data_IF_007670024110
#
_entry.id   IF_007670024110
#
_cell.length_a   1.000
_cell.length_b   1.000
_cell.length_c   1.000
_cell.angle_alpha   90.00
_cell.angle_beta   90.00
_cell.angle_gamma   90.00
#
_symmetry.space_group_name_H-M   'P 1'
#
loop_
_entity.id
_entity.type
_entity.pdbx_description
1 polymer ?
#
# COMPACT_ATOMS: atom_id res chain seq x y z
N UNK A 1 0.40 -29.76 -7.12
CA UNK A 1 -0.22 -28.25 -6.44
C UNK A 1 -1.35 -27.80 -7.74
N UNK A 2 -2.23 -27.48 -7.03
CA UNK A 2 -3.56 -26.87 -7.62
C UNK A 2 -2.92 -25.20 -8.48
N UNK A 3 -2.58 -24.90 -9.46
CA UNK A 3 -2.40 -23.97 -10.21
C UNK A 3 -3.07 -22.77 -9.40
N UNK A 4 -2.93 -22.01 -9.16
CA UNK A 4 -3.39 -20.49 -8.85
C UNK A 4 -3.97 -19.81 -9.77
N UNK A 5 -5.54 -19.83 -9.34
CA UNK A 5 -6.14 -18.91 -10.23
C UNK A 5 -6.11 -17.30 -10.25
N UNK A 6 -6.04 -16.90 -12.07
CA UNK A 6 -5.79 -15.29 -11.94
C UNK A 6 -6.95 -14.45 -11.50
N UNK A 7 -6.01 -13.36 -11.08
CA UNK A 7 -7.01 -11.95 -10.18
C UNK A 7 -8.01 -11.53 -11.57
N UNK A 8 -8.94 -11.54 -11.27
CA UNK A 8 -9.96 -10.85 -12.80
C UNK A 8 -10.26 -9.45 -12.75
N UNK A 9 -10.48 -8.45 -12.50
CA UNK A 9 -10.54 -7.05 -12.40
C UNK A 9 -11.58 -6.65 -13.68
N UNK A 10 -12.49 -7.15 -14.09
CA UNK A 10 -13.07 -6.87 -14.96
C UNK A 10 -12.53 -7.27 -16.41
N UNK A 11 -12.29 -6.53 -17.00
CA UNK A 11 -11.31 -6.40 -18.09
C UNK A 11 -9.95 -6.49 -18.07
N UNK A 12 -9.71 -6.21 -16.75
CA UNK A 12 -8.03 -6.66 -16.51
C UNK A 12 -7.27 -7.93 -15.80
N UNK A 13 -6.61 -8.91 -16.24
CA UNK A 13 -6.19 -9.65 -15.60
C UNK A 13 -4.81 -9.72 -15.27
N UNK A 14 -4.49 -10.35 -14.24
CA UNK A 14 -3.53 -10.68 -13.53
C UNK A 14 -3.20 -12.00 -13.24
N UNK A 15 -2.14 -12.74 -13.65
CA UNK A 15 -1.92 -13.99 -13.77
C UNK A 15 -1.05 -14.63 -12.86
N UNK A 16 -0.96 -13.76 -11.69
CA UNK A 16 -0.55 -14.22 -10.52
C UNK A 16 -1.67 -13.78 -9.47
N UNK A 17 -2.61 -13.87 -8.57
CA UNK A 17 -3.09 -13.68 -7.81
C UNK A 17 -2.71 -12.68 -6.42
N UNK A 18 -1.45 -11.99 -6.81
CA UNK A 18 -0.58 -11.29 -6.15
C UNK A 18 0.07 -9.58 -6.42
N UNK A 19 -0.79 -8.71 -5.84
CA UNK A 19 -0.25 -7.35 -5.66
C UNK A 19 0.81 -7.01 -4.65
N UNK A 20 1.83 -6.42 -5.42
CA UNK A 20 2.74 -5.74 -4.45
C UNK A 20 2.46 -5.11 -4.27
N UNK A 21 1.55 -4.40 -2.35
CA UNK A 21 1.44 -3.34 -2.18
C UNK A 21 2.39 -2.01 -2.54
N UNK A 22 1.71 -0.78 -2.25
CA UNK A 22 2.61 0.11 -2.45
C UNK A 22 3.07 0.62 -1.07
N UNK A 23 4.43 0.99 -1.11
CA UNK A 23 5.24 1.43 0.15
C UNK A 23 5.59 2.87 -0.10
N UNK A 24 5.20 3.93 0.30
CA UNK A 24 6.09 5.07 0.09
C UNK A 24 7.06 5.29 1.68
N UNK A 25 7.69 6.17 1.16
CA UNK A 25 8.43 7.01 0.60
C UNK A 25 9.46 6.36 0.11
N UNK A 26 9.50 6.29 -1.57
CA UNK A 26 10.53 5.67 -2.57
C UNK A 26 11.07 3.98 -1.99
N UNK A 27 9.81 3.61 -1.57
CA UNK A 27 10.57 2.04 -1.42
C UNK A 27 10.19 1.50 -3.11
N UNK A 28 8.99 1.78 -3.54
CA UNK A 28 7.80 0.84 -4.81
C UNK A 28 7.89 2.13 -5.49
N UNK A 29 8.62 2.16 -6.13
CA UNK A 29 8.66 2.83 -7.56
C UNK A 29 8.58 2.07 -8.73
N UNK A 30 9.00 2.41 -10.21
CA UNK A 30 9.13 1.54 -11.04
C UNK A 30 10.10 0.28 -11.18
N UNK A 31 11.28 0.31 -10.37
CA UNK A 31 12.14 -0.84 -10.79
C UNK A 31 10.94 -1.91 -10.16
N UNK A 32 10.49 -2.25 -8.54
CA UNK A 32 9.81 -2.88 -7.97
C UNK A 32 8.52 -3.22 -8.58
N UNK A 33 7.72 -2.36 -9.12
CA UNK A 33 6.85 -2.29 -9.56
C UNK A 33 6.29 -3.02 -11.03
N UNK A 34 7.31 -2.49 -11.70
CA UNK A 34 7.89 -3.14 -12.73
C UNK A 34 8.03 -4.65 -13.09
N UNK A 35 9.19 -5.01 -12.02
CA UNK A 35 9.43 -6.06 -11.58
C UNK A 35 8.48 -7.25 -11.42
N UNK A 36 7.43 -7.03 -10.84
CA UNK A 36 6.77 -7.60 -9.82
C UNK A 36 5.40 -7.72 -10.98
N UNK A 37 5.03 -7.30 -11.88
CA UNK A 37 4.41 -6.97 -13.44
C UNK A 37 4.85 -7.90 -14.52
N UNK A 38 6.45 -7.96 -14.41
CA UNK A 38 6.91 -8.36 -15.08
C UNK A 38 6.63 -10.36 -15.05
N UNK A 39 6.79 -10.69 -13.87
CA UNK A 39 6.43 -12.10 -13.38
C UNK A 39 4.87 -11.80 -13.36
N UNK A 40 3.99 -11.78 -13.75
CA UNK A 40 2.62 -11.75 -13.86
C UNK A 40 1.98 -11.32 -12.54
N UNK A 41 2.57 -10.94 -11.96
CA UNK A 41 1.88 -10.22 -10.83
C UNK A 41 1.58 -8.50 -11.01
N UNK A 42 0.79 -7.89 -9.98
CA UNK A 42 0.40 -6.74 -10.36
C UNK A 42 0.95 -5.77 -9.27
N UNK A 43 2.03 -4.63 -10.23
CA UNK A 43 3.03 -4.46 -9.42
C UNK A 43 2.38 -2.65 -9.32
N UNK A 44 2.78 -1.91 -7.66
CA UNK A 44 2.05 -0.77 -7.56
C UNK A 44 2.86 0.02 -6.94
N UNK A 45 2.67 1.34 -7.61
CA UNK A 45 4.03 2.59 -7.57
C UNK A 45 3.33 3.42 -6.39
N UNK A 46 4.09 4.04 -5.28
CA UNK A 46 3.66 4.95 -4.60
C UNK A 46 3.61 5.90 -4.85
N UNK A 47 2.41 6.83 -4.47
CA UNK A 47 2.13 8.11 -5.27
C UNK A 47 3.15 8.81 -3.99
N UNK A 48 2.93 8.32 -2.74
CA UNK A 48 3.39 9.18 -1.31
C UNK A 48 5.11 10.29 -1.38
N UNK A 49 5.18 11.43 -1.33
CA UNK A 49 6.52 12.25 -1.96
C UNK A 49 7.02 11.34 -3.31
N UNK A 50 6.38 10.77 -4.17
CA UNK A 50 7.27 10.61 -4.87
C UNK A 50 8.34 11.10 -5.99
N UNK A 51 8.05 12.46 -5.53
CA UNK A 51 8.56 13.59 -6.13
C UNK A 51 10.74 14.24 -5.45
N UNK A 52 10.22 13.13 -4.30
CA UNK A 52 11.81 13.37 -3.24
C UNK A 52 12.75 13.45 -3.49
N UNK A 53 13.65 12.89 -5.19
CA UNK A 53 14.92 13.25 -5.46
C UNK A 53 14.35 13.67 -6.92
N UNK A 54 13.56 14.69 -6.87
CA UNK A 54 13.53 16.14 -8.20
C UNK A 54 14.51 17.07 -7.29
N UNK A 55 15.63 17.89 -8.02
CA UNK A 55 16.28 18.74 -7.73
C UNK A 55 15.65 20.20 -6.87
N UNK A 56 14.20 20.12 -7.02
CA UNK A 56 13.75 21.38 -6.76
C UNK A 56 12.30 20.58 -5.78
N UNK A 57 12.40 19.64 -5.53
CA UNK A 57 11.47 18.51 -4.07
C UNK A 57 10.74 19.55 -3.37
N UNK A 58 11.59 20.08 -2.62
CA UNK A 58 11.72 21.22 -1.42
C UNK A 58 10.99 22.75 -1.91
N UNK A 59 11.29 23.37 -2.86
CA UNK A 59 10.59 24.67 -3.55
C UNK A 59 9.38 24.76 -4.07
N UNK A 60 9.32 23.09 -4.97
CA UNK A 60 7.94 23.11 -6.11
C UNK A 60 7.44 21.45 -5.88
N UNK A 61 7.09 21.39 -4.91
CA UNK A 61 7.23 20.04 -3.97
C UNK A 61 5.77 19.45 -4.83
N UNK A 62 4.59 20.41 -5.03
CA UNK A 62 3.59 19.55 -6.29
C UNK A 62 3.92 19.04 -7.85
N UNK A 63 5.08 20.44 -8.24
CA UNK A 63 5.05 20.18 -9.67
C UNK A 63 6.45 18.92 -9.62
N UNK A 64 7.03 18.56 -8.83
CA UNK A 64 8.08 17.94 -8.74
C UNK A 64 7.61 16.38 -8.52
N UNK A 65 6.37 16.20 -7.78
CA UNK A 65 5.96 14.71 -7.72
C UNK A 65 4.40 14.42 -8.87
N UNK A 66 4.09 15.63 -9.73
CA UNK A 66 3.43 15.78 -11.15
C UNK A 66 4.83 14.44 -11.78
N UNK A 67 5.78 15.17 -12.40
CA UNK A 67 6.72 14.73 -12.76
C UNK A 67 7.01 13.40 -12.54
N UNK A 68 7.25 13.12 -11.56
CA UNK A 68 7.92 11.72 -10.64
C UNK A 68 6.85 11.05 -10.83
N UNK A 69 5.54 11.18 -10.99
CA UNK A 69 4.12 9.98 -11.12
C UNK A 69 4.25 9.63 -12.64
N UNK A 70 4.51 10.99 -13.85
CA UNK A 70 5.06 10.36 -15.34
C UNK A 70 5.87 9.62 -15.60
N UNK A 71 7.03 9.93 -14.88
CA UNK A 71 8.56 9.28 -14.95
C UNK A 71 8.41 7.93 -14.51
N UNK A 72 7.76 7.64 -13.39
CA UNK A 72 7.79 6.29 -12.60
C UNK A 72 7.13 5.34 -13.24
N UNK A 73 6.16 6.00 -13.97
CA UNK A 73 4.99 4.92 -14.76
C UNK A 73 5.85 4.80 -16.17
N UNK A 74 6.48 5.85 -16.63
CA UNK A 74 6.96 5.67 -18.27
C UNK A 74 7.88 4.31 -17.97
N UNK A 75 9.03 4.57 -16.50
CA UNK A 75 9.36 3.73 -16.84
C UNK A 75 9.45 2.46 -16.21
N UNK A 76 8.25 2.09 -14.82
CA UNK A 76 7.91 0.71 -14.96
C UNK A 76 7.10 0.09 -16.27
N UNK A 77 6.63 0.76 -17.22
CA UNK A 77 5.66 0.19 -18.36
C UNK A 77 7.12 -0.41 -19.52
N UNK A 78 8.05 0.62 -19.48
CA UNK A 78 9.52 0.30 -20.04
C UNK A 78 9.91 -1.30 -19.57
N UNK A 79 9.68 -1.78 -18.66
CA UNK A 79 10.20 -3.26 -17.94
C UNK A 79 8.94 -4.25 -17.98
N UNK A 80 7.72 -3.74 -17.84
CA UNK A 80 6.48 -4.70 -18.24
C UNK A 80 5.56 -3.85 -18.84
N UNK A 81 5.98 -4.05 -20.41
CA UNK A 81 4.81 -3.55 -21.24
C UNK A 81 3.35 -3.52 -20.95
N UNK A 82 3.09 -4.89 -21.47
CA UNK A 82 1.96 -5.66 -20.80
C UNK A 82 1.34 -5.79 -19.44
N UNK A 83 2.56 -5.59 -18.54
CA UNK A 83 1.81 -6.01 -17.47
C UNK A 83 1.11 -4.84 -16.36
N UNK A 84 0.23 -5.22 -15.39
CA UNK A 84 -0.90 -4.81 -14.30
C UNK A 84 0.05 -4.01 -13.58
N UNK A 85 0.27 -2.50 -13.86
CA UNK A 85 0.76 -1.42 -13.34
C UNK A 85 -0.07 -0.30 -12.48
N UNK A 86 -0.25 -0.11 -10.95
CA UNK A 86 -0.99 0.84 -10.80
C UNK A 86 -0.50 2.10 -9.89
N UNK A 87 -1.14 2.88 -8.95
CA UNK A 87 -0.77 3.60 -8.06
C UNK A 87 -1.23 3.05 -6.84
N UNK A 88 -0.42 3.48 -5.43
CA UNK A 88 -1.16 3.67 -4.40
C UNK A 88 -1.16 5.52 -4.02
N UNK A 89 -2.35 5.58 -3.85
CA UNK A 89 -2.29 7.05 -3.12
C UNK A 89 -3.16 6.98 -2.31
N UNK A 90 -2.43 8.04 -1.24
CA UNK A 90 -3.31 8.45 0.01
C UNK A 90 -4.29 9.24 -0.27
N UNK A 91 -5.66 9.08 1.07
CA UNK A 91 -6.74 10.21 0.63
C UNK A 91 -5.75 11.33 1.83
N UNK A 92 -5.58 10.60 2.33
CA UNK A 92 -4.68 12.44 3.61
C UNK A 92 -3.89 12.77 3.16
N UNK A 93 -3.81 12.29 2.16
CA UNK A 93 -2.25 14.17 1.69
C UNK A 93 -3.01 14.82 0.89
N UNK A 94 -2.69 16.14 0.83
CA UNK A 94 -2.94 17.40 0.23
C UNK A 94 -2.68 17.13 -1.25
N UNK A 95 -3.62 17.69 -1.90
CA UNK A 95 -3.86 17.81 -3.34
C UNK A 95 -3.86 16.08 -4.14
N UNK A 96 -4.80 15.19 -3.01
CA UNK A 96 -5.04 13.80 -3.17
C UNK A 96 -5.90 14.24 -4.91
N UNK A 97 -7.08 15.34 -5.30
CA UNK A 97 -7.55 14.87 -7.04
C UNK A 97 -5.80 14.84 -7.67
N UNK A 98 -5.40 15.95 -7.34
CA UNK A 98 -4.01 16.32 -8.13
C UNK A 98 -3.07 14.63 -8.67
N UNK A 99 -3.02 14.22 -7.65
CA UNK A 99 -2.48 12.84 -7.88
C UNK A 99 -3.27 11.65 -8.49
N UNK A 100 -4.30 11.53 -7.73
CA UNK A 100 -5.40 10.80 -8.74
C UNK A 100 -5.54 11.03 -10.30
N UNK A 101 -5.38 12.53 -10.97
CA UNK A 101 -5.82 12.92 -12.12
C UNK A 101 -4.36 12.50 -13.14
N UNK A 102 -3.43 13.00 -12.22
CA UNK A 102 -1.96 12.41 -12.75
C UNK A 102 -1.85 11.12 -13.43
N UNK A 103 -2.28 10.41 -12.25
CA UNK A 103 -2.19 9.03 -12.51
C UNK A 103 -2.85 8.06 -13.51
N UNK A 104 -4.23 8.56 -13.37
CA UNK A 104 -4.83 8.82 -14.70
C UNK A 104 -4.24 8.76 -16.10
N UNK A 105 -3.50 9.90 -16.29
CA UNK A 105 -3.07 10.24 -17.47
C UNK A 105 -2.28 9.97 -17.82
N UNK A 106 -1.12 10.03 -16.48
CA UNK A 106 -0.24 8.41 -16.92
C UNK A 106 -0.03 7.33 -17.25
N UNK A 107 -1.60 6.53 -17.24
CA UNK A 107 -1.75 5.64 -17.98
C UNK A 107 -1.79 4.36 -16.59
N UNK A 108 -1.95 4.81 -15.90
CA UNK A 108 -2.33 3.73 -14.80
C UNK A 108 -3.20 2.69 -15.11
N UNK A 109 -3.49 1.80 -14.91
CA UNK A 109 -4.39 0.37 -15.07
C UNK A 109 -5.52 0.24 -13.79
N UNK A 110 -4.49 0.44 -12.37
CA UNK A 110 -5.61 0.93 -11.17
C UNK A 110 -4.73 1.97 -10.52
N UNK A 111 -5.72 2.46 -9.55
CA UNK A 111 -5.55 2.86 -8.58
C UNK A 111 -5.56 2.25 -7.16
N UNK A 112 -5.30 2.12 -6.16
CA UNK A 112 -5.65 1.53 -4.41
C UNK A 112 -5.04 3.05 -3.65
N UNK A 113 -6.48 2.98 -3.05
CA UNK A 113 -6.76 4.17 -2.01
C UNK A 113 -7.02 4.09 -0.87
N UNK A 114 -6.18 4.63 0.02
CA UNK A 114 -6.27 4.16 1.78
C UNK A 114 -6.17 5.33 2.09
N UNK A 115 -5.63 4.80 3.84
CA UNK A 115 -5.10 6.41 4.57
C UNK A 115 -6.48 7.11 4.79
N UNK A 116 -7.31 6.58 4.77
CA UNK A 116 -9.17 6.88 5.05
C UNK A 116 -9.89 6.34 4.21
N UNK A 117 -11.44 6.79 4.10
CA UNK A 117 -12.25 6.68 2.63
C UNK A 117 -12.34 7.49 1.31
N UNK A 118 -11.48 6.79 0.30
CA UNK A 118 -11.69 7.41 -1.18
C UNK A 118 -13.06 8.06 -1.96
N UNK A 119 -13.63 8.57 -1.50
CA UNK A 119 -15.31 8.82 -1.11
C UNK A 119 -15.14 9.64 -2.80
N UNK A 120 -14.29 10.80 -2.89
CA UNK A 120 -14.07 11.44 -4.30
C UNK A 120 -13.28 10.99 -5.01
N UNK A 121 -12.68 9.31 -4.94
CA UNK A 121 -11.89 9.03 -6.02
C UNK A 121 -12.42 8.79 -7.58
N UNK A 122 -14.05 8.14 -7.51
CA UNK A 122 -14.33 8.07 -8.98
C UNK A 122 -14.65 9.43 -9.53
N UNK A 123 -15.30 10.59 -8.77
CA UNK A 123 -15.26 12.18 -9.56
C UNK A 123 -13.95 12.71 -9.95
N UNK A 124 -12.78 12.60 -9.36
CA UNK A 124 -11.40 12.75 -9.61
C UNK A 124 -11.01 12.10 -10.86
N UNK A 125 -10.89 10.80 -11.12
CA UNK A 125 -11.11 10.13 -12.13
C UNK A 125 -11.26 10.63 -13.35
N UNK A 126 -13.11 10.52 -13.17
CA UNK A 126 -13.52 11.07 -14.22
C UNK A 126 -13.59 12.48 -14.72
N UNK A 127 -13.38 13.44 -14.05
CA UNK A 127 -12.28 14.66 -13.69
C UNK A 127 -11.36 14.58 -15.07
N UNK A 128 -10.43 13.73 -14.26
CA UNK A 128 -9.12 13.39 -15.39
C UNK A 128 -9.75 12.97 -16.95
N UNK A 129 -10.27 12.01 -17.07
CA UNK A 129 -11.10 11.84 -18.52
C UNK A 129 -11.42 13.16 -18.74
N UNK A 130 -12.12 13.82 -18.85
CA UNK A 130 -12.80 14.87 -19.39
C UNK A 130 -11.39 16.01 -19.58
N UNK A 131 -10.38 16.00 -18.80
CA UNK A 131 -9.27 16.30 -19.79
C UNK A 131 -8.35 16.19 -20.63
N UNK A 132 -8.67 14.82 -20.70
CA UNK A 132 -8.14 14.05 -21.88
C UNK A 132 -8.71 14.19 -22.95
N UNK A 133 -7.88 14.23 -24.00
CA UNK A 133 -7.92 14.41 -25.81
C UNK A 133 -8.40 13.21 -26.36
N UNK A 134 -7.84 12.21 -25.31
CA UNK A 134 -7.85 10.52 -26.31
C UNK A 134 -8.36 9.92 -24.67
N UNK A 135 -8.95 9.07 -24.31
CA UNK A 135 -9.02 8.37 -23.63
C UNK A 135 -8.63 7.19 -24.03
N UNK A 136 -8.06 6.04 -22.99
CA UNK A 136 -7.25 5.21 -23.02
C UNK A 136 -8.40 4.15 -23.08
N UNK A 137 -8.06 3.05 -23.90
CA UNK A 137 -9.01 1.76 -24.38
C UNK A 137 -9.60 1.48 -23.12
N UNK A 138 -8.56 0.81 -22.36
CA UNK A 138 -9.45 0.10 -20.64
C UNK A 138 -9.38 1.41 -20.13
N UNK A 139 -10.45 1.25 -19.26
CA UNK A 139 -10.95 2.67 -18.35
C UNK A 139 -10.03 2.19 -16.62
N UNK A 140 -9.16 2.71 -16.18
CA UNK A 140 -8.77 2.32 -14.96
C UNK A 140 -9.76 1.97 -13.95
N UNK A 141 -8.91 0.68 -13.10
CA UNK A 141 -9.78 0.32 -11.85
C UNK A 141 -9.63 1.08 -10.94
N UNK A 142 -10.83 0.89 -10.17
CA UNK A 142 -10.79 1.63 -8.60
C UNK A 142 -10.62 0.78 -7.62
N UNK A 143 -9.67 1.02 -6.52
CA UNK A 143 -9.87 -0.04 -5.14
C UNK A 143 -9.80 0.66 -4.01
N UNK A 144 -10.94 0.51 -3.05
CA UNK A 144 -10.40 1.54 -2.31
C UNK A 144 -9.90 0.20 -1.01
N UNK A 145 -9.26 0.51 -0.66
CA UNK A 145 -8.25 0.06 1.20
C UNK A 145 -9.56 0.08 2.28
N UNK A 146 -10.18 -0.95 2.80
CA UNK A 146 -10.99 -1.01 4.33
C UNK A 146 -10.09 -2.05 5.05
N UNK A 147 -10.77 -1.77 6.12
CA UNK A 147 -10.43 -2.87 7.51
C UNK A 147 -11.11 -3.56 8.11
N UNK A 148 -12.40 -3.18 7.29
CA UNK A 148 -13.81 -3.93 8.21
C UNK A 148 -14.98 -4.04 7.20
N UNK A 149 -16.01 -4.42 7.55
CA UNK A 149 -17.32 -5.19 6.63
C UNK A 149 -18.12 -3.84 6.86
N UNK A 150 -18.45 -3.04 7.91
CA UNK A 150 -18.48 -1.74 8.13
C UNK A 150 -17.70 -0.88 7.20
N UNK A 151 -16.72 -0.21 6.97
CA UNK A 151 -15.75 0.25 6.14
C UNK A 151 -16.19 -0.12 4.75
N UNK A 152 -16.40 -1.38 4.49
CA UNK A 152 -16.81 -1.60 3.06
C UNK A 152 -18.08 -1.56 2.53
N UNK A 153 -18.86 -1.72 3.31
CA UNK A 153 -20.47 -1.10 3.35
C UNK A 153 -20.66 -0.07 2.96
N UNK A 154 -19.58 1.38 4.14
CA UNK A 154 -19.94 2.42 4.07
C UNK A 154 -19.39 2.66 2.47
N UNK A 155 -18.06 2.35 2.09
CA UNK A 155 -17.60 3.30 0.56
C UNK A 155 -18.51 2.80 -0.46
N UNK A 156 -18.86 1.35 -0.34
CA UNK A 156 -19.74 0.90 -1.60
C UNK A 156 -20.88 1.56 -1.49
N UNK A 157 -21.64 1.89 -0.66
CA UNK A 157 -22.70 2.96 -0.39
C UNK A 157 -22.35 4.14 -0.93
N UNK A 158 -21.55 4.87 -0.76
CA UNK A 158 -21.17 5.93 -1.00
C UNK A 158 -20.73 6.35 -2.54
N UNK A 159 -19.99 5.03 -2.72
CA UNK A 159 -20.31 5.12 -4.45
C UNK A 159 -21.27 5.14 -5.21
N UNK A 160 -21.76 4.08 -5.10
CA UNK A 160 -23.43 3.68 -5.25
C UNK A 160 -24.41 5.07 -5.65
N UNK A 161 -24.24 5.77 -4.28
CA UNK A 161 -25.33 6.80 -4.09
C UNK A 161 -24.57 8.15 -4.98
N UNK A 162 -23.52 8.37 -5.28
CA UNK A 162 -22.89 9.30 -5.51
C UNK A 162 -22.58 9.46 -6.93
N UNK A 163 -21.85 8.27 -7.40
CA UNK A 163 -21.64 8.00 -8.68
C UNK A 163 -22.19 7.11 -9.57
N UNK A 164 -22.62 6.43 -8.83
CA UNK A 164 -23.59 5.07 -9.71
C UNK A 164 -22.73 3.91 -9.92
N UNK A 165 -22.00 3.54 -9.02
CA UNK A 165 -21.09 2.70 -9.65
C UNK A 165 -20.43 1.88 -8.30
N UNK A 166 -19.88 0.46 -8.12
CA UNK A 166 -19.28 -0.25 -6.82
C UNK A 166 -17.60 -0.57 -7.26
N UNK A 167 -16.99 -0.40 -6.58
CA UNK A 167 -15.47 -1.08 -6.47
C UNK A 167 -15.16 -1.71 -7.67
N UNK A 168 -14.13 -1.53 -8.40
CA UNK A 168 -13.67 -2.75 -9.32
C UNK A 168 -12.69 -3.76 -8.70
N UNK A 169 -12.69 -3.59 -7.19
CA UNK A 169 -11.59 -4.09 -6.84
C UNK A 169 -11.51 -3.94 -5.15
N UNK A 170 -11.95 -4.60 -4.31
CA UNK A 170 -11.44 -4.19 -2.61
C UNK A 170 -10.39 -4.77 -2.33
N UNK A 171 -9.47 -4.10 -1.30
CA UNK A 171 -8.32 -4.28 -0.82
C UNK A 171 -8.52 -4.02 0.74
N UNK A 172 -8.64 -5.80 1.73
CA UNK A 172 -9.27 -5.85 3.12
C UNK A 172 -7.45 -5.61 3.94
N UNK A 173 -7.34 -4.51 4.06
CA UNK A 173 -6.06 -4.55 5.08
C UNK A 173 -6.52 -4.53 6.19
N UNK A 174 -5.36 -6.21 6.98
CA UNK A 174 -5.57 -6.33 8.24
C UNK A 174 -4.51 -5.86 9.18
N UNK A 175 -4.95 -6.45 10.52
CA UNK A 175 -3.89 -5.73 11.37
C UNK A 175 -2.91 -6.01 11.95
N UNK A 176 -2.06 -6.98 11.05
CA UNK A 176 -0.79 -7.50 10.78
C UNK A 176 0.14 -6.65 10.24
N UNK A 177 -0.85 -5.61 9.06
CA UNK A 177 0.33 -4.71 8.12
C UNK A 177 0.84 -4.34 8.58
N UNK A 178 1.85 -3.05 7.94
CA UNK A 178 2.44 -1.81 7.89
C UNK A 178 2.73 -1.34 7.30
N UNK A 179 3.30 0.66 7.71
CA UNK A 179 2.57 1.48 7.54
C UNK A 179 1.62 2.32 8.56
N UNK A 180 0.67 2.53 8.20
CA UNK A 180 -0.33 3.10 8.77
C UNK A 180 -1.43 2.30 8.82
N UNK A 181 -2.02 2.21 10.27
CA UNK A 181 -2.97 0.66 10.27
C UNK A 181 -4.59 1.72 10.37
N UNK A 182 -5.47 0.88 9.41
CA UNK A 182 -6.88 1.24 9.38
C UNK A 182 -7.58 0.95 10.50
N UNK A 183 -6.87 0.81 12.25
CA UNK A 183 -7.21 0.03 13.20
C UNK A 183 -7.12 1.40 14.29
N UNK A 184 -7.89 1.45 15.19
CA UNK A 184 -7.22 1.65 16.86
C UNK A 184 -6.69 1.36 17.55
N UNK A 185 -5.91 1.69 18.47
CA UNK A 185 -5.15 0.76 19.37
C UNK A 185 -5.79 -0.34 20.01
N UNK A 186 -7.28 0.19 20.58
CA UNK A 186 -7.74 -0.85 21.19
C UNK A 186 -8.29 -1.70 20.28
N UNK A 187 -8.53 -1.65 18.74
CA UNK A 187 -8.96 -2.60 17.80
C UNK A 187 -7.62 -3.78 17.63
N UNK A 188 -6.60 -3.01 17.60
CA UNK A 188 -5.17 -3.79 17.26
C UNK A 188 -4.91 -4.56 18.68
N UNK A 189 -5.33 -4.38 20.17
CA UNK A 189 -5.69 -4.83 21.12
C UNK A 189 -6.24 -6.15 20.81
N UNK A 190 -7.52 -5.82 21.01
CA UNK A 190 -8.19 -7.05 20.39
C UNK A 190 -8.24 -7.83 19.80
N UNK A 191 -7.50 -8.08 18.61
CA UNK A 191 -6.37 -8.59 17.98
C UNK A 191 -5.20 -9.46 18.63
N UNK A 192 -5.09 -8.43 19.32
CA UNK A 192 -3.62 -9.42 20.07
C UNK A 192 -2.47 -9.15 19.01
N UNK A 193 -2.71 -7.87 18.11
CA UNK A 193 -1.90 -7.77 17.00
C UNK A 193 -1.02 -6.45 17.44
N UNK A 194 -0.82 -5.77 18.74
CA UNK A 194 -0.05 -4.66 18.81
C UNK A 194 0.78 -4.76 19.99
N UNK A 195 1.37 -6.36 19.63
CA UNK A 195 2.31 -6.66 20.63
C UNK A 195 3.30 -6.99 19.74
N UNK A 196 5.22 -7.12 20.14
CA UNK A 196 6.21 -7.84 19.67
C UNK A 196 6.01 -9.25 19.61
N UNK A 197 4.94 -10.36 20.43
CA UNK A 197 4.81 -11.50 19.72
C UNK A 197 3.37 -11.91 19.16
N UNK A 198 3.73 -10.86 18.22
CA UNK A 198 2.10 -11.48 17.58
C UNK A 198 1.91 -13.08 17.09
N UNK A 199 2.40 -13.50 16.47
CA UNK A 199 2.29 -14.81 16.17
C UNK A 199 1.99 -16.02 17.10
N UNK A 200 1.86 -14.95 18.37
CA UNK A 200 1.17 -16.19 19.71
C UNK A 200 -0.11 -15.44 20.36
N UNK A 201 -0.20 -13.95 20.24
CA UNK A 201 -0.85 -13.28 20.56
C UNK A 201 -2.15 -13.21 19.58
N UNK A 202 -2.04 -13.09 18.30
CA UNK A 202 -3.01 -12.88 17.37
C UNK A 202 -4.14 -13.83 17.07
N UNK A 203 -5.66 -13.15 17.21
CA UNK A 203 -6.65 -14.11 17.03
C UNK A 203 -6.67 -14.33 15.89
N UNK A 204 -6.41 -14.96 14.92
CA UNK A 204 -6.57 -15.14 13.42
C UNK A 204 -7.91 -15.28 13.22
N UNK A 205 -8.55 -16.16 13.62
CA UNK A 205 -9.71 -16.73 13.59
C UNK A 205 -10.66 -15.46 13.85
N UNK A 206 -10.65 -14.83 14.55
CA UNK A 206 -11.82 -13.57 14.74
C UNK A 206 -11.30 -12.60 13.60
N UNK A 207 -10.31 -11.95 13.29
CA UNK A 207 -10.10 -11.44 11.28
C UNK A 207 -10.71 -12.30 10.53
N UNK A 208 -10.08 -13.52 10.54
CA UNK A 208 -10.70 -14.17 9.55
C UNK A 208 -12.21 -14.45 9.22
N UNK A 209 -13.34 -13.68 10.14
CA UNK A 209 -14.91 -13.73 10.47
C UNK A 209 -14.72 -11.89 9.97
N UNK A 210 -14.16 -11.53 10.18
CA UNK A 210 -14.15 -9.76 9.66
C UNK A 210 -13.89 -9.96 8.15
N UNK A 211 -12.87 -10.87 7.31
CA UNK A 211 -12.45 -10.88 6.30
C UNK A 211 -13.86 -11.72 5.41
N UNK A 212 -14.35 -12.68 5.96
CA UNK A 212 -15.47 -13.12 5.52
C UNK A 212 -16.95 -11.69 5.42
N UNK A 213 -17.03 -11.25 6.61
CA UNK A 213 -17.74 -10.37 6.36
C UNK A 213 -17.66 -9.30 5.58
N UNK A 214 -16.51 -8.88 5.39
CA UNK A 214 -16.04 -8.01 3.99
C UNK A 214 -16.45 -8.68 2.71
N UNK A 215 -16.23 -9.80 2.52
CA UNK A 215 -16.28 -10.41 1.17
C UNK A 215 -17.88 -10.57 1.01
N UNK A 216 -18.46 -10.85 2.14
CA UNK A 216 -20.37 -10.92 2.24
C UNK A 216 -20.65 -9.67 1.29
N UNK A 217 -20.02 -8.65 2.21
CA UNK A 217 -20.62 -7.41 1.52
C UNK A 217 -20.18 -6.56 0.26
N UNK A 218 -19.25 -7.06 0.07
CA UNK A 218 -19.22 -6.91 -1.96
C UNK A 218 -19.73 -8.02 -2.55
N UNK A 219 -20.01 -9.16 -1.79
CA UNK A 219 -20.72 -9.73 -3.13
C UNK A 219 -21.96 -9.51 -3.35
N UNK A 220 -22.64 -8.62 -2.18
CA UNK A 220 -24.19 -7.42 -2.29
C UNK A 220 -23.72 -6.46 -3.21
N UNK A 221 -22.76 -5.86 -3.48
CA UNK A 221 -22.58 -4.80 -4.28
C UNK A 221 -22.35 -5.73 -5.88
N UNK A 222 -21.20 -6.25 -5.89
CA UNK A 222 -21.60 -7.02 -6.66
C UNK A 222 -22.25 -7.66 -7.65
N UNK A 223 -23.28 -8.39 -6.97
CA UNK A 223 -24.85 -8.65 -7.75
C UNK A 223 -25.82 -7.52 -7.71
N UNK A 224 -25.80 -6.75 -7.07
CA UNK A 224 -26.28 -4.97 -7.47
C UNK A 224 -25.86 -5.01 -8.66
N UNK A 225 -24.77 -4.77 -9.23
CA UNK A 225 -24.14 -4.33 -10.60
C UNK A 225 -23.97 -5.59 -11.69
N UNK A 226 -24.21 -6.70 -11.41
CA UNK A 226 -24.43 -7.95 -11.98
C UNK A 226 -22.77 -7.92 -12.84
N UNK A 227 -21.97 -8.02 -11.83
CA UNK A 227 -20.55 -8.61 -11.79
C UNK A 227 -19.84 -9.05 -10.72
N UNK A 228 -18.96 -10.27 -10.51
CA UNK A 228 -17.92 -10.36 -9.42
C UNK A 228 -17.20 -8.91 -9.48
N UNK A 229 -17.07 -8.71 -7.86
CA UNK A 229 -15.94 -7.58 -7.60
C UNK A 229 -14.63 -8.66 -6.64
N UNK A 230 -13.99 -8.66 -7.21
CA UNK A 230 -12.74 -9.75 -6.33
C UNK A 230 -12.23 -8.78 -5.35
N UNK A 231 -11.95 -9.50 -4.09
CA UNK A 231 -11.64 -9.01 -3.07
C UNK A 231 -10.15 -9.77 -2.96
N UNK A 232 -8.84 -8.75 -2.15
CA UNK A 232 -7.78 -8.97 -2.14
C UNK A 232 -7.35 -8.84 -0.69
N UNK A 233 -6.99 -9.70 0.07
CA UNK A 233 -6.35 -9.41 1.64
C UNK A 233 -5.00 -9.36 1.45
N UNK A 234 -4.64 -8.42 2.38
CA UNK A 234 -3.84 -7.97 2.78
C UNK A 234 -2.96 -7.98 4.54
N UNK A 235 -1.90 -7.63 4.56
CA UNK A 235 -1.70 -8.12 6.12
C UNK A 235 -1.04 -8.65 6.84
N UNK A 236 0.41 -9.44 7.12
CA UNK A 236 0.81 -10.09 7.62
C UNK A 236 0.88 -11.66 6.94
N UNK A 237 0.95 -11.61 5.67
CA UNK A 237 1.50 -12.99 4.07
C UNK A 237 2.66 -12.39 3.94
N UNK A 238 3.35 -13.74 4.20
CA UNK A 238 5.11 -13.97 4.20
C UNK A 238 5.35 -14.94 3.55
N UNK A 239 4.19 -16.24 3.27
CA UNK A 239 4.38 -17.31 2.99
C UNK A 239 3.37 -17.94 1.85
N UNK A 240 3.63 -19.08 0.98
CA UNK A 240 3.02 -19.41 0.06
C UNK A 240 1.54 -20.18 1.26
N UNK A 241 1.57 -20.80 2.42
CA UNK A 241 0.97 -20.83 3.07
C UNK A 241 -0.42 -19.99 3.82
N UNK A 242 -0.03 -18.50 4.00
CA UNK A 242 -0.29 -17.62 3.97
C UNK A 242 -1.60 -16.97 3.31
N UNK A 243 -0.92 -17.20 1.69
CA UNK A 243 -1.04 -16.98 0.84
C UNK A 243 -2.51 -18.37 0.51
N UNK A 244 -2.59 -19.06 0.90
CA UNK A 244 -3.88 -20.38 0.11
C UNK A 244 -4.84 -20.09 1.50
N UNK A 245 -3.89 -19.92 2.90
CA UNK A 245 -5.47 -19.72 3.83
C UNK A 245 -6.42 -18.38 3.64
N UNK A 246 -5.55 -17.21 2.86
CA UNK A 246 -6.58 -16.00 2.60
C UNK A 246 -7.70 -16.64 1.15
N UNK A 247 -7.04 -17.47 0.62
CA UNK A 247 -7.77 -17.42 -0.77
C UNK A 247 -8.98 -18.97 -0.32
N UNK A 248 -8.48 -19.64 0.63
CA UNK A 248 -9.52 -20.42 1.34
C UNK A 248 -11.01 -19.90 1.83
N UNK A 249 -10.34 -18.43 2.31
CA UNK A 249 -11.81 -18.14 3.11
C UNK A 249 -12.64 -17.19 1.93
N UNK A 250 -11.85 -17.08 0.87
CA UNK A 250 -12.58 -16.60 -0.28
C UNK A 250 -12.70 -15.50 -0.56
N UNK A 251 -10.74 -15.09 -0.61
CA UNK A 251 -10.55 -13.96 -1.56
C UNK A 251 -10.07 -14.25 -2.79
N UNK A 252 -9.98 -13.43 -3.51
CA UNK A 252 -9.21 -14.03 -4.93
C UNK A 252 -7.94 -13.12 -5.38
N UNK A 253 -7.57 -13.29 -3.63
CA UNK A 253 -5.91 -12.62 -4.57
C UNK A 253 -4.99 -12.01 -2.80
N UNK A 254 -4.41 -11.83 -3.18
CA UNK A 254 -3.65 -11.04 -2.01
C UNK A 254 -2.73 -9.88 -2.58
N UNK A 255 -2.40 -8.87 -1.00
CA UNK A 255 -1.17 -7.90 -1.33
C UNK A 255 -0.58 -8.00 -0.62
N UNK A 256 0.92 -7.84 -0.59
CA UNK A 256 2.19 -8.02 -0.27
C UNK A 256 2.94 -7.20 -0.16
N UNK A 257 3.46 -6.57 0.66
CA UNK A 257 4.43 -5.17 0.90
C UNK A 257 5.63 -5.80 1.31
N UNK A 258 5.78 -6.37 2.80
CA UNK A 258 7.03 -6.55 3.33
C UNK A 258 8.11 -7.28 2.70
N UNK A 259 7.65 -8.41 2.36
CA UNK A 259 8.11 -9.33 1.72
C UNK A 259 8.98 -8.64 0.46
N UNK A 260 8.58 -8.00 -0.12
CA UNK A 260 9.28 -6.89 -1.15
C UNK A 260 10.57 -6.31 -1.24
N UNK A 261 10.31 -5.77 0.27
CA UNK A 261 11.62 -4.76 0.66
C UNK A 261 12.51 -5.18 0.29
N UNK A 262 13.49 -6.64 0.89
CA UNK A 262 14.38 -7.18 0.85
C UNK A 262 14.58 -7.80 -0.66
N UNK A 263 14.01 -7.21 -1.54
CA UNK A 263 14.21 -7.27 -3.27
C UNK A 263 15.39 -7.08 -3.70
N UNK A 264 16.56 -7.12 -4.87
CA UNK A 264 16.90 -6.36 -5.47
C UNK A 264 16.48 -5.80 -6.26
N UNK A 265 15.73 -5.60 -6.34
CA UNK A 265 14.85 -4.18 -7.57
C UNK A 265 13.92 -3.29 -6.84
N UNK A 266 13.43 -3.67 -5.63
CA UNK A 266 12.81 -3.02 -4.31
C UNK A 266 14.07 -1.47 -4.53
N UNK A 267 12.91 -0.33 -4.60
CA UNK A 267 13.90 0.95 -4.84
C UNK A 267 14.38 2.08 -3.59
N UNK A 268 14.21 1.37 -2.79
CA UNK A 268 14.56 1.61 -1.34
C UNK A 268 16.02 1.51 -1.39
N UNK A 269 17.08 1.98 -0.75
CA UNK A 269 18.77 1.93 -0.37
C UNK A 269 19.28 0.85 0.05
N UNK A 270 20.25 0.15 0.27
CA UNK A 270 20.11 -0.98 0.66
C UNK A 270 20.65 -0.83 2.60
N UNK A 271 21.03 0.23 2.72
CA UNK A 271 20.58 0.87 3.79
C UNK A 271 19.13 0.25 4.57
N UNK A 272 18.17 0.65 4.01
CA UNK A 272 17.07 0.67 4.43
C UNK A 272 16.75 -1.00 4.29
N UNK A 273 16.60 -1.82 3.26
CA UNK A 273 17.23 -3.51 2.91
C UNK A 273 17.57 -3.92 4.05
N UNK A 274 18.81 -3.36 4.40
CA UNK A 274 19.73 -4.06 5.50
C UNK A 274 18.90 -3.81 7.06
N UNK A 275 18.02 -2.73 7.22
CA UNK A 275 17.69 -2.24 8.39
C UNK A 275 16.92 -3.54 8.80
N UNK A 276 15.92 -4.24 7.63
CA UNK A 276 14.87 -5.15 8.03
C UNK A 276 15.63 -6.30 8.29
N UNK A 277 16.70 -7.00 7.42
CA UNK A 277 17.48 -8.01 7.89
C UNK A 277 17.99 -7.63 9.06
N UNK A 278 18.55 -6.99 9.72
CA UNK A 278 19.13 -6.72 11.28
C UNK A 278 17.72 -6.46 11.88
N UNK A 279 16.30 -6.18 11.56
CA UNK A 279 15.63 -6.15 12.36
C UNK A 279 15.11 -7.16 13.52
N UNK A 280 15.73 -7.77 14.80
CA UNK A 280 14.72 -8.72 15.48
C UNK A 280 13.22 -8.52 15.90
N UNK A 281 12.57 -9.54 16.34
CA UNK A 281 11.03 -9.56 16.31
C UNK A 281 10.20 -8.39 17.49
N UNK A 282 11.59 -8.30 18.45
CA UNK A 282 11.29 -7.09 19.47
C UNK A 282 10.76 -5.82 18.94
N UNK A 283 11.97 -5.88 17.53
CA UNK A 283 11.80 -4.35 17.17
C UNK A 283 10.67 -4.14 16.48
N UNK A 284 9.61 -4.84 16.16
CA UNK A 284 8.55 -4.55 15.10
C UNK A 284 7.37 -3.69 16.23
N UNK A 285 6.90 -2.48 15.94
CA UNK A 285 6.55 -1.81 17.47
C UNK A 285 5.30 -0.88 16.79
N UNK A 286 4.16 -0.59 17.29
CA UNK A 286 3.38 0.11 17.19
C UNK A 286 3.82 2.00 17.45
N UNK A 287 3.29 2.63 16.86
CA UNK A 287 4.02 3.58 16.73
C UNK A 287 2.88 4.94 16.67
N UNK A 288 3.06 6.38 17.02
CA UNK A 288 1.32 6.92 16.50
C UNK A 288 2.38 8.06 15.15
N UNK A 289 1.57 8.10 14.55
CA UNK A 289 2.16 8.88 13.64
C UNK A 289 1.54 10.39 13.15
N UNK A 290 2.08 11.22 12.75
CA UNK A 290 1.66 11.96 12.48
C UNK A 290 0.13 12.64 11.53
N UNK A 291 -0.33 11.61 10.92
CA UNK A 291 -1.17 11.27 9.70
C UNK A 291 -2.18 11.11 11.25
N UNK A 292 -2.43 10.78 12.03
CA UNK A 292 -3.40 10.62 13.28
C UNK A 292 -3.75 9.31 13.32
N UNK A 293 -2.96 8.38 12.57
CA UNK A 293 -3.19 6.85 12.89
C UNK A 293 -2.34 6.39 13.25
N UNK A 294 -2.02 5.37 14.33
CA UNK A 294 -1.50 4.26 14.14
C UNK A 294 -0.25 3.44 13.06
N UNK A 295 0.68 3.61 13.30
CA UNK A 295 1.61 2.92 12.34
C UNK A 295 2.68 1.94 13.03
N UNK A 296 2.87 0.63 12.14
CA UNK A 296 3.95 -0.35 12.53
C UNK A 296 5.02 -0.03 11.57
N UNK A 297 6.39 -0.37 12.86
CA UNK A 297 7.65 0.61 12.51
C UNK A 297 8.40 -0.66 12.76
N UNK A 298 9.97 -0.50 12.23
CA UNK A 298 10.79 -1.03 12.76
C UNK A 298 11.97 0.16 14.39
N UNK A 299 11.63 -0.40 14.92
CA UNK A 299 12.13 0.43 16.70
C UNK A 299 13.45 0.44 16.34
N UNK A 300 13.88 1.84 15.84
CA UNK A 300 15.78 2.51 15.39
C UNK A 300 15.90 3.28 16.53
N UNK A 301 16.98 4.33 16.06
CA UNK A 301 17.46 5.49 17.19
C UNK A 301 16.34 6.37 16.88
N UNK A 302 16.18 6.79 15.70
CA UNK A 302 14.95 7.63 15.42
C UNK A 302 13.55 7.67 16.60
N UNK A 303 13.20 6.23 16.41
CA UNK A 303 11.88 5.88 16.91
C UNK A 303 12.10 6.07 18.53
N UNK A 304 13.17 5.26 18.77
CA UNK A 304 13.97 5.74 20.26
C UNK A 304 13.76 6.88 20.82
N UNK A 305 13.77 7.93 20.07
CA UNK A 305 14.40 9.58 20.48
C UNK A 305 12.92 10.10 20.43
N UNK A 306 11.84 9.69 19.67
CA UNK A 306 10.67 10.24 19.61
C UNK A 306 10.00 9.49 20.75
N UNK A 307 9.97 8.56 21.03
CA UNK A 307 9.05 7.67 22.17
C UNK A 307 9.75 8.14 23.54
N UNK A 308 11.22 8.89 23.50
CA UNK A 308 11.91 9.20 25.19
C UNK A 308 11.36 10.78 24.53
N UNK A 309 10.34 11.64 23.74
CA UNK A 309 9.78 12.51 24.11
C UNK A 309 10.77 13.69 23.36
N UNK A 310 11.81 13.25 22.49
CA UNK A 310 12.65 14.36 21.92
C UNK A 310 11.52 14.63 20.53
N UNK A 311 11.65 16.10 20.25
CA UNK A 311 11.11 16.58 18.85
C UNK A 311 11.92 16.87 18.28
N UNK A 312 12.45 16.41 16.95
CA UNK A 312 12.87 16.74 15.76
C UNK A 312 12.79 18.09 15.61
N UNK A 313 13.92 19.17 15.19
CA UNK A 313 13.07 20.63 14.81
C UNK A 313 13.31 20.35 13.11
N UNK A 314 11.76 20.58 12.63
CA UNK A 314 11.11 20.86 11.68
C UNK A 314 11.55 22.54 10.75
N UNK A 315 12.34 21.91 10.01
CA UNK A 315 13.45 23.48 9.34
C UNK A 315 12.31 23.62 8.02
N UNK A 316 11.24 22.99 7.45
CA UNK A 316 10.37 23.13 6.55
C UNK A 316 9.34 22.63 6.62
N UNK A 317 8.54 23.26 5.91
CA UNK A 317 6.53 22.24 5.57
C UNK A 317 6.53 22.09 4.44
N UNK A 318 6.41 21.26 4.06
CA UNK A 318 6.13 20.70 2.58
C UNK A 318 4.53 20.54 1.83
N UNK A 319 3.50 20.79 2.96
CA UNK A 319 2.49 20.66 3.06
C UNK A 319 1.71 19.53 2.52
N UNK A 320 2.63 18.36 2.87
CA UNK A 320 2.27 16.95 2.33
C UNK A 320 0.97 16.61 2.63
N UNK A 321 0.04 16.76 4.08
CA UNK A 321 -1.28 16.39 4.74
C UNK A 321 -1.98 17.36 4.83
N UNK A 322 -3.27 16.82 4.59
CA UNK A 322 -5.10 18.02 5.19
C UNK A 322 -4.84 18.10 6.11
N UNK A 323 -4.47 17.36 7.38
CA UNK A 323 -4.43 17.55 8.77
C UNK A 323 -3.31 17.16 9.38
N UNK A 324 -2.14 18.47 9.10
CA UNK A 324 -1.02 18.09 10.02
C UNK A 324 -0.81 19.70 10.03
N UNK A 325 -0.52 19.81 11.63
CA UNK A 325 -0.43 20.88 12.51
C UNK A 325 0.98 21.31 13.04
N UNK A 326 2.23 21.79 12.19
CA UNK A 326 3.46 21.76 12.37
C UNK A 326 4.24 22.09 14.39
N UNK A 327 2.85 22.57 14.59
CA UNK A 327 3.38 23.01 16.12
C UNK A 327 2.74 21.66 17.07
N UNK A 328 2.17 20.67 16.23
CA UNK A 328 1.71 19.92 17.25
C UNK A 328 2.46 18.49 17.55
N UNK A 329 2.76 18.32 16.02
CA UNK A 329 3.32 16.70 15.28
C UNK A 329 4.40 16.68 16.43
N UNK A 330 4.45 15.12 16.60
CA UNK A 330 6.07 14.68 16.83
C UNK A 330 7.87 15.01 15.79
N UNK A 331 6.69 15.18 15.12
CA UNK A 331 7.87 14.87 13.71
C UNK A 331 7.32 15.17 12.68
N UNK A 332 8.54 15.49 11.66
CA UNK A 332 7.85 15.92 10.23
C UNK A 332 7.48 14.01 9.52
N UNK A 333 6.80 13.65 9.43
CA UNK A 333 6.45 12.15 8.77
C UNK A 333 7.23 12.32 6.94
N UNK A 334 6.83 13.27 6.09
CA UNK A 334 7.34 13.49 4.93
C UNK A 334 9.12 13.38 4.95
N UNK A 335 9.99 14.18 5.77
CA UNK A 335 11.43 13.73 6.16
C UNK A 335 11.55 12.86 6.55
N UNK A 336 10.65 12.05 7.69
CA UNK A 336 11.46 11.22 8.26
C UNK A 336 11.40 9.71 7.26
N UNK A 337 10.39 9.86 6.61
CA UNK A 337 10.19 9.09 4.92
C UNK A 337 11.42 9.29 4.12
N UNK A 338 11.67 10.26 3.81
CA UNK A 338 12.38 10.71 3.38
C UNK A 338 14.09 10.41 3.65
N UNK A 339 14.12 10.29 4.64
CA UNK A 339 15.86 9.83 5.32
C UNK A 339 15.84 8.74 4.86
N UNK A 340 15.04 7.91 5.46
CA UNK A 340 14.92 6.32 5.26
C UNK A 340 14.68 5.91 4.08
N UNK A 341 14.07 6.28 3.41
CA UNK A 341 14.82 6.32 1.64
C UNK A 341 15.87 6.34 1.34
N UNK A 342 16.75 7.22 1.67
CA UNK A 342 17.78 8.08 1.10
C UNK A 342 19.17 7.29 1.69
N UNK A 343 18.64 6.24 3.15
CA UNK A 343 19.45 5.26 3.57
C UNK A 343 20.25 5.70 5.12
N UNK A 344 19.37 6.97 5.26
CA UNK A 344 19.90 7.50 7.12
C UNK A 344 18.46 6.96 7.71
N UNK A 345 19.01 5.87 7.89
CA UNK A 345 18.00 4.99 8.87
C UNK A 345 18.16 5.24 10.68
N UNK A 346 19.11 6.12 10.69
CA UNK A 346 19.10 6.59 12.34
C UNK A 346 18.48 7.90 12.62
N UNK A 347 18.09 8.79 11.52
CA UNK A 347 17.11 9.42 11.38
C UNK A 347 15.89 9.42 10.81
N UNK A 348 15.65 8.26 9.70
CA UNK A 348 14.39 7.70 9.18
C UNK A 348 12.87 7.28 9.61
N UNK A 349 12.06 7.17 9.94
CA UNK A 349 11.31 6.54 10.00
C UNK A 349 10.81 5.08 8.93
N UNK A 350 10.97 3.44 9.67
CA UNK A 350 10.99 2.28 8.61
C UNK A 350 9.57 2.17 9.06
N UNK A 351 8.63 1.99 8.34
CA UNK A 351 7.59 1.26 8.17
C UNK A 351 7.68 -0.33 7.66
N UNK A 352 6.85 -0.88 7.95
CA UNK A 352 7.22 -2.37 8.43
C UNK A 352 5.64 -3.07 8.34
N UNK A 353 5.62 -4.33 7.91
CA UNK A 353 4.61 -5.11 8.49
C UNK A 353 5.21 -6.16 9.65
N UNK A 354 4.13 -6.88 10.76
CA UNK A 354 4.46 -7.51 11.50
C UNK A 354 5.71 -8.75 11.36
N UNK A 355 5.52 -9.06 10.04
CA UNK A 355 6.58 -10.50 9.83
C UNK A 355 7.81 -9.98 9.19
N UNK A 356 8.21 -8.50 9.19
CA UNK A 356 9.54 -7.48 8.95
C UNK A 356 10.77 -8.51 9.06
N UNK A 357 10.76 -9.22 10.71
CA UNK A 357 11.72 -10.17 11.47
C UNK A 357 12.19 -11.07 10.60
N UNK A 358 11.23 -11.45 9.74
CA UNK A 358 11.77 -12.96 9.20
C UNK A 358 12.86 -12.60 7.95
N UNK A 359 12.89 -11.39 7.53
CA UNK A 359 13.96 -11.26 6.20
C UNK A 359 15.15 -11.47 6.76
N UNK A 360 15.91 -12.53 6.07
CA UNK A 360 17.27 -13.23 6.08
C UNK A 360 17.92 -12.51 5.43
N UNK A 361 17.67 -12.50 3.79
CA UNK A 361 18.48 -12.00 3.03
C UNK A 361 18.50 -11.18 1.87
N UNK A 362 18.74 -10.52 0.78
CA UNK A 362 18.52 -9.69 -0.16
C UNK A 362 18.03 -11.09 -1.40
N UNK A 363 16.38 -11.00 -1.82
CA UNK A 363 16.67 -11.75 -2.54
C UNK A 363 15.87 -10.95 -4.16
N UNK A 364 15.53 -11.76 -4.91
CA UNK A 364 14.60 -10.90 -6.13
C UNK A 364 13.75 -10.99 -6.53
N UNK A 365 13.06 -10.39 -7.02
CA UNK A 365 11.08 -10.45 -6.81
C UNK A 365 10.77 -11.89 -7.53
N UNK A 366 11.37 -12.26 -8.57
CA UNK A 366 11.10 -13.64 -9.01
C UNK A 366 11.06 -14.14 -8.33
N UNK A 367 12.09 -14.81 -7.69
CA UNK A 367 12.08 -15.94 -6.06
C UNK A 367 10.92 -15.68 -5.04
N UNK A 368 10.79 -14.42 -5.07
CA UNK A 368 9.36 -14.02 -3.78
C UNK A 368 8.33 -14.21 -4.43
N UNK A 369 8.09 -14.18 -5.94
CA UNK A 369 6.88 -14.59 -6.19
C UNK A 369 6.81 -15.71 -6.53
N UNK A 370 7.69 -17.01 -6.78
CA UNK A 370 7.67 -18.31 -7.17
C UNK A 370 7.58 -18.99 -5.08
N UNK A 371 8.23 -18.37 -5.15
CA UNK A 371 7.56 -18.70 -3.12
C UNK A 371 6.11 -18.31 -2.74
N UNK A 372 5.53 -17.23 -2.64
CA UNK A 372 4.31 -17.13 -2.58
C UNK A 372 3.42 -17.70 -3.60
N UNK A 373 3.72 -17.92 -5.05
CA UNK A 373 3.05 -19.05 -5.60
C UNK A 373 2.95 -20.27 -5.54
N UNK A 374 4.13 -21.35 -4.82
CA UNK A 374 4.08 -22.75 -4.38
C UNK A 374 4.95 -22.98 -5.47
N UNK A 375 6.04 -21.99 -6.92
CA UNK A 375 6.45 -22.55 -7.41
C UNK A 375 7.73 -22.78 -6.96
N UNK A 376 8.60 -22.82 -6.05
CA UNK A 376 9.28 -23.29 -5.43
C UNK A 376 9.14 -23.48 -3.96
N UNK A 377 9.28 -25.12 -3.76
CA UNK A 377 8.49 -25.69 -2.64
C UNK A 377 10.10 -25.41 -2.04
#
# INVERSE_FOLDING_TARGET
>A
MSELKPLVIGDLVVEKPIIQGGMGVGISLHRLAGAVAKTGGMGIISAAQIGFREPDFTTNFVEANLRSIRREMKLAREIAPQGAIGFNIMVATKHYDMWVKEAVKAGADIIISGAGLPVSLPEYVEAAYAEMEKKPDRRIKLAPIVSSAKSAMVICKMWDRKCHIAPDLVVVEGPLAGGHLGFSLDQLSAYGADTSDVPATYDREAYDREVKAVIKVVEEYGTKYGRHIPVVTAGGIYTHEDVMHQLELGADGVQVATRFVTTQECDASDAYKQAYINAGKEDIVITQSPVGMPGRAILNPFLSQIKGGTRPAIKSCFQCLEHCDIRTIPYCITMALVYAAEGDTDHGLLFCGSNAYRAEKIDTVDNVMKELTGELA
#
